data_IF_483714585812
#
_entry.id   IF_483714585812
#
_cell.length_a   1.000
_cell.length_b   1.000
_cell.length_c   1.000
_cell.angle_alpha   90.00
_cell.angle_beta   90.00
_cell.angle_gamma   90.00
#
_symmetry.space_group_name_H-M   'P 1'
#
loop_
_entity.id
_entity.type
_entity.pdbx_description
1 polymer ?
#
# COMPACT_ATOMS: atom_id res chain seq x y z
N UNK A 1 -2.72 4.10 -2.13
CA UNK A 1 -1.76 5.47 -2.88
C UNK A 1 -2.58 6.81 -2.73
N UNK A 2 -1.22 7.62 -2.28
CA UNK A 2 -1.32 8.80 -2.33
C UNK A 2 -1.19 9.54 -3.44
N UNK A 3 -2.74 10.06 -3.97
CA UNK A 3 -2.59 10.70 -5.22
C UNK A 3 -3.47 12.00 -5.20
N UNK A 4 -3.48 12.72 -4.50
CA UNK A 4 -4.53 13.93 -4.44
C UNK A 4 -3.54 15.44 -4.91
N UNK A 5 -4.31 16.07 -5.45
CA UNK A 5 -4.05 17.46 -6.28
C UNK A 5 -2.55 17.86 -5.72
N UNK A 6 -2.51 18.64 -4.62
CA UNK A 6 -1.58 18.93 -4.28
C UNK A 6 -0.07 17.83 -3.36
N UNK A 7 1.22 17.72 -4.03
CA UNK A 7 2.02 17.10 -3.70
C UNK A 7 2.86 17.34 -2.34
N UNK A 8 2.72 17.74 -1.52
CA UNK A 8 2.38 18.34 0.00
C UNK A 8 1.84 17.56 0.89
N UNK A 9 0.79 17.45 0.77
CA UNK A 9 0.06 16.47 0.90
C UNK A 9 -0.13 15.12 0.75
N UNK A 10 0.05 14.83 -0.23
CA UNK A 10 0.68 13.28 -0.36
C UNK A 10 1.95 12.64 0.11
N UNK A 11 2.50 13.45 0.88
CA UNK A 11 3.84 12.99 1.35
C UNK A 11 3.05 13.59 3.29
N UNK A 12 3.08 14.55 3.28
CA UNK A 12 2.26 14.46 4.78
C UNK A 12 1.66 13.68 4.69
N UNK A 13 1.00 12.76 4.08
CA UNK A 13 0.50 11.37 4.24
C UNK A 13 0.62 10.01 4.56
N UNK A 14 2.10 10.80 3.54
CA UNK A 14 2.98 9.52 3.74
C UNK A 14 3.75 8.83 4.80
N UNK A 15 4.11 10.40 5.23
CA UNK A 15 5.28 10.71 6.30
C UNK A 15 4.37 10.51 7.81
N UNK A 16 2.88 10.56 8.18
CA UNK A 16 2.04 10.22 9.05
C UNK A 16 1.94 8.86 8.83
N UNK A 17 1.96 7.95 7.73
CA UNK A 17 1.17 6.60 7.83
C UNK A 17 2.87 5.99 8.12
N UNK A 18 4.10 6.37 7.85
CA UNK A 18 5.66 5.98 7.89
C UNK A 18 6.18 5.83 9.65
N UNK A 19 5.60 6.81 10.22
CA UNK A 19 5.52 6.30 11.52
C UNK A 19 4.85 5.80 12.15
N UNK A 20 4.16 4.29 11.71
CA UNK A 20 3.98 3.06 12.04
C UNK A 20 4.07 1.87 11.24
N UNK A 21 5.25 2.57 10.69
CA UNK A 21 6.19 1.23 9.49
C UNK A 21 6.23 0.42 10.36
N UNK A 22 7.15 0.00 11.70
CA UNK A 22 7.20 -1.42 11.90
C UNK A 22 6.00 -1.88 12.86
N UNK A 23 5.61 -1.24 13.37
CA UNK A 23 4.01 -1.70 13.71
C UNK A 23 3.00 -2.01 12.98
N UNK A 24 2.80 -1.12 11.58
CA UNK A 24 2.35 -2.38 10.57
C UNK A 24 2.58 -3.46 9.81
N UNK A 25 3.85 -3.42 9.46
CA UNK A 25 4.93 -4.84 9.09
C UNK A 25 4.98 -5.78 10.11
N UNK A 26 4.62 -5.56 11.46
CA UNK A 26 4.82 -6.46 12.64
C UNK A 26 3.11 -7.49 12.83
N UNK A 27 2.17 -6.99 12.52
CA UNK A 27 0.86 -7.04 12.25
C UNK A 27 0.62 -7.63 11.37
N UNK A 28 1.33 -7.09 10.22
CA UNK A 28 1.01 -8.00 8.61
C UNK A 28 1.52 -9.26 8.57
N UNK A 29 2.61 -9.05 9.30
CA UNK A 29 4.03 -10.60 9.46
C UNK A 29 4.97 -10.06 8.06
N UNK A 30 4.82 -9.14 7.50
CA UNK A 30 5.40 -9.18 6.21
C UNK A 30 6.06 -7.73 6.06
N UNK A 31 7.07 -7.20 5.40
CA UNK A 31 7.71 -5.74 4.69
C UNK A 31 6.80 -5.76 3.72
N UNK A 32 6.70 -4.35 3.89
CA UNK A 32 5.96 -3.80 2.74
C UNK A 32 7.12 -2.63 2.01
N UNK A 33 6.38 -2.30 0.38
CA UNK A 33 6.86 -1.48 -0.21
C UNK A 33 6.73 -0.08 0.10
N UNK A 34 7.61 0.46 0.57
CA UNK A 34 7.45 2.35 1.22
C UNK A 34 8.24 2.85 0.27
N UNK A 35 7.33 3.86 -0.72
CA UNK A 35 8.09 4.42 -1.90
C UNK A 35 7.47 6.35 -1.51
N UNK A 36 8.23 7.10 -1.32
CA UNK A 36 7.67 8.34 -0.73
C UNK A 36 7.81 9.01 -2.42
N UNK A 37 8.00 9.07 -3.35
CA UNK A 37 8.31 9.26 -4.54
C UNK A 37 9.02 10.68 -4.42
N UNK A 38 9.63 11.31 -3.91
CA UNK A 38 10.47 12.60 -3.99
C UNK A 38 10.59 13.42 -5.28
N UNK A 39 10.77 12.30 -6.38
CA UNK A 39 11.03 13.10 -7.60
C UNK A 39 9.39 13.27 -8.26
N UNK A 40 8.24 12.58 -7.61
CA UNK A 40 7.16 12.92 -8.02
C UNK A 40 5.69 13.40 -7.19
N UNK A 41 4.63 13.48 -7.83
CA UNK A 41 3.83 13.95 -7.17
C UNK A 41 3.07 12.66 -5.97
N UNK A 42 3.03 11.52 -6.31
CA UNK A 42 2.16 10.99 -5.43
C UNK A 42 3.16 10.02 -4.81
N UNK A 43 2.73 9.21 -3.31
CA UNK A 43 3.36 8.31 -3.04
C UNK A 43 2.40 6.63 -2.70
N UNK A 44 3.56 6.17 -2.51
CA UNK A 44 2.80 4.73 -2.53
C UNK A 44 3.50 4.29 -1.45
N UNK A 45 2.64 2.81 -0.71
CA UNK A 45 2.36 1.97 0.29
C UNK A 45 1.91 0.80 -0.14
N UNK A 46 2.83 -0.48 -0.77
CA UNK A 46 2.02 -1.44 -1.44
C UNK A 46 2.63 -2.65 -1.07
N UNK A 47 2.39 -3.82 -1.44
CA UNK A 47 2.72 -5.41 -1.59
C UNK A 47 2.67 -5.69 -2.98
N UNK A 48 3.91 -6.50 -3.28
CA UNK A 48 3.64 -7.01 -4.51
C UNK A 48 4.05 -8.89 -4.84
N UNK A 49 3.49 -9.58 -5.56
CA UNK A 49 3.59 -10.69 -6.36
C UNK A 49 4.47 -10.65 -7.07
N UNK A 50 5.29 -11.35 -6.88
CA UNK A 50 6.61 -11.42 -8.18
C UNK A 50 6.18 -12.88 -8.55
N UNK A 51 7.52 -13.33 -9.55
CA UNK A 51 7.13 -14.46 -10.80
C UNK A 51 5.64 -14.89 -11.41
N UNK A 52 4.72 -14.13 -11.34
CA UNK A 52 3.45 -14.13 -12.03
C UNK A 52 3.23 -13.13 -13.18
N UNK A 53 2.57 -13.76 -14.03
CA UNK A 53 1.74 -12.98 -15.20
C UNK A 53 0.76 -12.49 -15.68
N UNK A 54 0.17 -11.47 -16.29
CA UNK A 54 -1.08 -11.63 -16.75
C UNK A 54 -1.53 -12.05 -17.98
N UNK A 55 -0.22 -12.38 -18.85
CA UNK A 55 -0.11 -13.27 -20.16
C UNK A 55 -0.23 -14.56 -19.82
N UNK A 56 -0.35 -15.01 -18.56
CA UNK A 56 -0.22 -16.81 -18.29
C UNK A 56 -1.57 -16.65 -17.29
N UNK A 57 -2.54 -17.45 -17.94
CA UNK A 57 -3.89 -17.80 -17.04
C UNK A 57 -4.08 -18.69 -16.13
N UNK A 58 -2.90 -19.60 -15.96
CA UNK A 58 -2.72 -20.48 -15.28
C UNK A 58 -2.31 -19.21 -13.33
N UNK A 59 -1.95 -18.51 -13.58
CA UNK A 59 -1.36 -17.71 -12.79
C UNK A 59 -2.33 -16.61 -12.07
N UNK A 60 -3.50 -16.81 -13.03
CA UNK A 60 -4.88 -15.58 -12.42
C UNK A 60 -5.43 -16.39 -11.14
N UNK A 61 -5.18 -17.55 -10.94
CA UNK A 61 -6.13 -18.55 -9.47
C UNK A 61 -5.25 -17.24 -8.66
N UNK A 62 -3.72 -17.47 -8.05
CA UNK A 62 -2.87 -16.92 -7.69
C UNK A 62 -2.98 -15.71 -7.17
N UNK A 63 -3.14 -14.83 -8.64
CA UNK A 63 -3.40 -13.53 -8.18
C UNK A 63 -4.60 -13.35 -7.49
N UNK A 64 -5.52 -13.40 -7.94
CA UNK A 64 -6.79 -13.55 -7.28
C UNK A 64 -6.98 -13.79 -5.86
N UNK A 65 -6.27 -14.66 -5.59
CA UNK A 65 -5.99 -14.74 -4.10
C UNK A 65 -5.63 -13.82 -3.60
N UNK A 66 -4.17 -13.81 -4.08
CA UNK A 66 -3.40 -12.37 -3.67
C UNK A 66 -4.03 -11.47 -3.55
N UNK A 67 -5.02 -10.65 -4.46
CA UNK A 67 -5.38 -9.42 -4.03
C UNK A 67 -6.49 -9.60 -3.26
N UNK A 68 -7.57 -10.86 -3.15
CA UNK A 68 -8.36 -10.78 -2.31
C UNK A 68 -8.18 -10.68 -1.00
N UNK A 69 -6.97 -11.27 -0.50
CA UNK A 69 -6.41 -11.31 1.20
C UNK A 69 -5.79 -10.17 1.10
N UNK A 70 -4.99 -9.58 0.66
CA UNK A 70 -4.34 -8.27 0.69
C UNK A 70 -4.99 -7.22 1.00
N UNK A 71 -6.29 -7.22 -0.24
CA UNK A 71 -7.09 -5.71 0.01
C UNK A 71 -7.34 -5.42 1.64
N UNK A 72 -8.23 -6.65 1.84
CA UNK A 72 -8.99 -6.99 3.29
C UNK A 72 -7.82 -6.66 4.01
N UNK A 73 -7.07 -7.40 4.42
CA UNK A 73 -5.56 -6.73 5.07
C UNK A 73 -5.31 -5.38 5.49
N UNK A 74 -4.86 -4.75 4.04
CA UNK A 74 -4.50 -3.41 3.97
C UNK A 74 -5.45 -2.46 4.62
N UNK A 75 -7.14 -2.46 4.29
CA UNK A 75 -7.95 -1.95 4.39
C UNK A 75 -7.91 -2.36 5.85
N UNK A 76 -8.03 -3.33 6.51
CA UNK A 76 -8.19 -3.56 8.13
C UNK A 76 -7.33 -2.65 8.67
N UNK A 77 -6.01 -2.92 8.61
CA UNK A 77 -4.73 -2.50 9.43
C UNK A 77 -4.25 -0.69 8.82
N UNK A 78 -4.72 -0.40 7.54
CA UNK A 78 -4.17 0.38 7.42
C UNK A 78 -4.74 1.73 7.06
N UNK A 79 -6.47 1.10 6.54
CA UNK A 79 -7.48 2.45 7.06
C UNK A 79 -7.54 3.60 8.61
N UNK A 80 -7.21 2.73 9.56
CA UNK A 80 -7.43 3.33 10.86
C UNK A 80 -6.03 4.72 10.90
N UNK A 81 -5.11 4.32 10.12
CA UNK A 81 -3.97 4.94 10.30
C UNK A 81 -3.95 6.22 9.25
N UNK A 82 -4.92 6.34 8.56
CA UNK A 82 -5.44 7.35 7.04
C UNK A 82 -5.89 7.95 7.80
N UNK A 83 -6.17 9.48 8.10
CA UNK A 83 -7.08 10.33 9.19
C UNK A 83 -8.08 10.34 8.21
N UNK A 84 -9.97 10.79 8.89
CA UNK A 84 -10.86 10.54 8.30
C UNK A 84 -11.25 11.88 7.05
N UNK A 85 -9.97 12.27 7.19
CA UNK A 85 -9.68 13.91 5.92
C UNK A 85 -9.19 13.35 4.48
N UNK A 86 -8.70 11.86 4.58
CA UNK A 86 -8.14 11.08 3.40
C UNK A 86 -8.88 10.50 2.72
N UNK A 87 -10.29 10.16 3.41
CA UNK A 87 -11.58 9.67 2.77
C UNK A 87 -12.20 10.36 1.39
#
# INVERSE_FOLDING_TARGET
MFARAERSENKAAFDALYQHKSEIESKLGTELQWNRGDDIKSSKVFIQLDNVSIENEDDWPQMAKFHAEWSKKFYDLIVPYITVDWQ
#
